data_IF_530720902109
#
_entry.id   IF_530720902109
#
_cell.length_a   1.000
_cell.length_b   1.000
_cell.length_c   1.000
_cell.angle_alpha   90.00
_cell.angle_beta   90.00
_cell.angle_gamma   90.00
#
_symmetry.space_group_name_H-M   'P 1'
#
loop_
_entity.id
_entity.type
_entity.pdbx_description
1 polymer ?
#
# COMPACT_ATOMS: atom_id res chain seq x y z
N UNK A 1 23.89 -27.91 1.20
CA UNK A 1 23.00 -29.25 1.24
C UNK A 1 22.99 -28.85 3.00
N UNK A 2 22.08 -29.20 3.73
CA UNK A 2 21.99 -29.51 5.02
C UNK A 2 21.40 -30.93 5.43
N UNK A 3 22.74 -31.26 6.55
CA UNK A 3 22.39 -32.65 7.06
C UNK A 3 22.08 -32.54 8.76
N UNK A 4 20.38 -32.85 8.62
CA UNK A 4 19.95 -32.65 10.31
C UNK A 4 19.09 -33.37 10.35
N UNK A 5 18.77 -33.73 12.18
CA UNK A 5 17.64 -34.74 12.35
C UNK A 5 16.63 -34.07 12.51
N UNK A 6 15.26 -35.04 12.89
CA UNK A 6 14.08 -34.97 13.19
C UNK A 6 14.32 -33.41 14.30
N UNK A 7 13.03 -32.81 13.69
CA UNK A 7 13.03 -31.88 14.79
C UNK A 7 14.01 -30.74 14.83
N UNK A 8 14.62 -30.39 13.97
CA UNK A 8 15.84 -29.16 14.14
C UNK A 8 15.23 -28.13 13.04
N UNK A 9 15.42 -27.24 13.88
CA UNK A 9 15.02 -26.22 12.99
C UNK A 9 16.19 -25.62 12.41
N UNK A 10 16.92 -25.30 11.20
CA UNK A 10 18.02 -24.44 11.04
C UNK A 10 17.74 -22.71 10.65
N UNK A 11 18.53 -21.79 11.41
CA UNK A 11 18.13 -20.62 10.14
C UNK A 11 19.50 -20.04 10.10
N UNK A 12 19.48 -19.61 8.75
CA UNK A 12 20.00 -18.88 7.75
C UNK A 12 20.27 -17.36 7.87
N UNK A 13 21.27 -17.25 8.29
CA UNK A 13 21.23 -15.25 8.53
C UNK A 13 22.03 -14.99 7.00
N UNK A 14 21.38 -14.37 6.25
CA UNK A 14 22.39 -13.69 5.10
C UNK A 14 21.22 -13.15 3.87
N UNK A 15 21.63 -12.32 3.06
CA UNK A 15 20.91 -11.96 1.43
C UNK A 15 20.56 -13.03 0.76
N UNK A 16 20.10 -12.86 -0.22
CA UNK A 16 18.69 -13.63 -0.92
C UNK A 16 19.55 -15.04 -1.52
N UNK A 17 18.82 -15.99 -1.10
CA UNK A 17 19.71 -17.31 -1.22
C UNK A 17 18.51 -18.23 -2.67
N UNK A 18 18.58 -18.15 -3.86
CA UNK A 18 18.09 -18.75 -4.97
C UNK A 18 17.47 -20.24 -4.70
N UNK A 19 18.47 -20.68 -4.06
CA UNK A 19 18.48 -22.35 -3.98
C UNK A 19 19.24 -23.05 -2.77
N UNK A 20 18.12 -23.59 -2.15
CA UNK A 20 18.67 -24.12 -0.85
C UNK A 20 17.78 -26.04 -1.00
N UNK A 21 19.18 -26.68 -1.17
CA UNK A 21 18.80 -28.20 -1.00
C UNK A 21 19.51 -28.88 0.13
N UNK A 22 18.26 -29.34 1.11
CA UNK A 22 18.14 -29.65 2.10
C UNK A 22 18.53 -31.07 1.61
N UNK A 23 19.17 -32.22 2.24
CA UNK A 23 19.61 -33.35 2.11
C UNK A 23 19.82 -34.16 3.45
N UNK A 24 18.85 -35.03 3.77
CA UNK A 24 19.30 -36.27 5.14
C UNK A 24 19.61 -37.17 4.34
N UNK A 25 20.16 -38.11 5.61
CA UNK A 25 20.67 -39.50 4.99
C UNK A 25 19.58 -40.15 4.28
N UNK A 26 18.03 -39.71 4.94
CA UNK A 26 16.95 -40.10 4.37
C UNK A 26 16.14 -39.45 3.30
N UNK A 27 16.96 -38.35 2.51
CA UNK A 27 15.78 -37.84 1.56
C UNK A 27 14.99 -37.18 1.80
N UNK A 28 14.50 -36.31 2.89
CA UNK A 28 13.47 -35.84 3.36
C UNK A 28 13.39 -34.26 2.39
N UNK A 29 12.50 -34.02 1.90
CA UNK A 29 12.25 -32.35 1.67
C UNK A 29 11.55 -31.59 2.78
N UNK A 30 12.56 -30.61 2.69
CA UNK A 30 12.04 -29.80 3.81
C UNK A 30 11.11 -28.54 2.79
N UNK A 31 10.44 -27.27 3.80
CA UNK A 31 9.42 -26.36 3.32
C UNK A 31 10.57 -25.30 3.88
N UNK A 32 10.79 -24.46 2.68
CA UNK A 32 11.59 -23.01 3.34
C UNK A 32 10.55 -22.04 3.31
N UNK A 33 10.50 -21.58 4.30
CA UNK A 33 9.97 -20.13 5.01
C UNK A 33 10.96 -19.05 4.73
N UNK A 34 10.82 -18.21 4.57
CA UNK A 34 11.54 -16.70 4.23
C UNK A 34 11.26 -15.47 4.90
N UNK A 35 11.77 -15.18 5.68
CA UNK A 35 11.71 -13.57 5.82
C UNK A 35 13.04 -12.97 5.80
N UNK A 36 12.50 -11.73 5.84
CA UNK A 36 13.77 -10.87 5.38
C UNK A 36 14.84 -11.06 6.22
N UNK A 37 16.46 -11.15 5.71
CA UNK A 37 17.33 -11.73 6.14
C UNK A 37 17.51 -13.15 7.05
N UNK A 38 16.54 -14.02 7.24
CA UNK A 38 16.30 -15.14 7.22
C UNK A 38 15.82 -16.20 7.14
N UNK A 39 16.55 -17.45 6.78
CA UNK A 39 15.75 -18.38 6.39
C UNK A 39 15.42 -19.52 7.18
N UNK A 40 14.11 -19.79 6.99
CA UNK A 40 13.97 -21.21 8.27
C UNK A 40 13.52 -22.34 7.58
N UNK A 41 14.29 -23.61 7.75
CA UNK A 41 13.93 -25.44 7.07
C UNK A 41 13.25 -25.97 8.12
N UNK A 42 12.13 -25.98 7.98
CA UNK A 42 11.56 -27.37 9.00
C UNK A 42 11.47 -28.31 8.38
N UNK A 43 12.16 -28.97 8.80
CA UNK A 43 12.69 -30.75 8.36
C UNK A 43 11.53 -31.63 9.05
N UNK A 44 11.16 -32.19 8.63
CA UNK A 44 9.81 -33.38 8.94
C UNK A 44 9.90 -34.79 8.11
N UNK A 45 9.24 -35.50 9.44
CA UNK A 45 9.83 -37.24 9.53
C UNK A 45 11.03 -37.93 10.39
N UNK A 46 12.11 -37.12 10.75
CA UNK A 46 13.37 -37.14 11.23
C UNK A 46 13.18 -37.84 12.24
N UNK A 47 14.07 -38.34 13.38
CA UNK A 47 14.30 -38.76 14.53
C UNK A 47 14.42 -37.51 15.33
N UNK A 48 14.27 -37.36 16.91
CA UNK A 48 14.46 -36.21 17.73
C UNK A 48 16.23 -35.71 17.89
N UNK A 49 16.98 -37.00 17.60
CA UNK A 49 18.22 -37.18 18.54
C UNK A 49 19.25 -36.29 17.51
N UNK A 50 18.96 -36.57 16.55
CA UNK A 50 19.98 -36.17 15.12
C UNK A 50 20.26 -35.31 15.09
N UNK A 51 21.69 -34.88 15.00
CA UNK A 51 22.82 -33.64 15.13
C UNK A 51 22.77 -33.34 13.85
N UNK A 52 23.05 -31.74 13.52
CA UNK A 52 23.37 -31.35 12.32
C UNK A 52 24.53 -31.61 12.04
N UNK A 53 24.85 -32.20 11.27
CA UNK A 53 26.81 -32.14 10.91
C UNK A 53 27.51 -31.22 9.69
N UNK A 54 26.71 -31.21 8.67
CA UNK A 54 27.11 -30.19 8.20
C UNK A 54 26.42 -28.98 7.00
N UNK A 55 26.20 -28.33 7.08
CA UNK A 55 25.38 -27.55 5.88
C UNK A 55 26.38 -26.63 4.91
N UNK A 56 25.72 -26.35 4.12
CA UNK A 56 26.46 -25.51 2.82
C UNK A 56 25.47 -25.24 1.70
N UNK A 57 25.25 -23.55 1.90
CA UNK A 57 24.95 -22.70 0.90
C UNK A 57 25.22 -22.51 -0.33
N UNK A 58 24.65 -22.62 -1.58
CA UNK A 58 24.93 -21.93 -3.23
C UNK A 58 24.40 -20.51 -3.16
N UNK A 59 25.38 -19.85 -3.81
CA UNK A 59 24.99 -18.35 -3.58
C UNK A 59 25.44 -17.72 -5.16
N UNK A 60 25.41 -18.90 -6.26
CA UNK A 60 25.42 -18.61 -7.65
C UNK A 60 26.38 -19.11 -7.97
N UNK A 61 27.58 -19.36 -7.32
CA UNK A 61 29.30 -19.46 -7.49
C UNK A 61 29.94 -20.53 -6.90
N UNK A 62 29.07 -21.81 -6.54
CA UNK A 62 29.37 -22.87 -6.14
C UNK A 62 28.95 -23.40 -4.51
N UNK A 63 28.68 -24.13 -4.22
CA UNK A 63 28.85 -24.70 -2.95
C UNK A 63 29.55 -23.97 -1.60
N UNK A 64 29.48 -23.68 -0.84
CA UNK A 64 30.34 -22.90 0.45
C UNK A 64 29.60 -23.29 1.77
N UNK A 65 30.25 -24.20 2.34
CA UNK A 65 30.26 -24.74 3.28
C UNK A 65 30.00 -23.75 4.86
N UNK A 66 28.85 -23.81 5.24
CA UNK A 66 28.26 -22.69 6.04
C UNK A 66 28.77 -22.74 7.75
N UNK A 67 29.16 -21.57 8.04
CA UNK A 67 29.93 -21.95 9.12
C UNK A 67 29.02 -21.93 10.93
N UNK A 68 29.01 -23.11 11.46
CA UNK A 68 28.36 -23.21 12.65
C UNK A 68 28.76 -22.31 13.62
N UNK A 69 27.80 -21.30 13.76
CA UNK A 69 27.45 -20.41 14.88
C UNK A 69 27.03 -21.26 16.22
N UNK A 70 27.96 -20.78 17.30
CA UNK A 70 27.38 -21.92 18.72
C UNK A 70 25.95 -21.23 18.53
N UNK A 71 24.81 -21.96 19.41
CA UNK A 71 23.78 -22.08 19.25
C UNK A 71 23.34 -20.65 19.74
N UNK A 72 22.30 -19.95 18.79
CA UNK A 72 21.15 -18.82 19.03
C UNK A 72 20.65 -19.49 20.13
N UNK A 73 21.06 -18.99 21.58
CA UNK A 73 20.60 -19.83 22.21
C UNK A 73 18.56 -19.41 22.08
N UNK A 74 17.54 -19.97 22.37
CA UNK A 74 16.19 -20.12 22.33
C UNK A 74 16.36 -18.50 23.25
N UNK A 75 17.00 -18.32 24.16
CA UNK A 75 16.85 -16.77 24.76
C UNK A 75 17.26 -15.84 23.42
N UNK A 76 18.16 -15.93 22.46
CA UNK A 76 18.09 -14.67 21.85
C UNK A 76 16.94 -14.63 20.98
N UNK A 77 16.57 -16.13 20.39
CA UNK A 77 15.67 -15.88 19.79
C UNK A 77 14.41 -15.63 20.42
N UNK A 78 13.80 -15.87 21.50
CA UNK A 78 12.58 -15.28 22.07
C UNK A 78 12.73 -14.02 22.45
N UNK A 79 13.96 -13.45 22.90
CA UNK A 79 14.61 -11.84 23.18
C UNK A 79 14.56 -10.75 21.27
N UNK A 80 14.92 -11.99 20.40
CA UNK A 80 14.42 -11.13 18.97
C UNK A 80 12.83 -11.16 18.57
N UNK A 81 12.17 -12.34 18.83
CA UNK A 81 10.66 -12.25 19.40
C UNK A 81 9.58 -12.63 20.24
N UNK A 82 10.35 -12.20 21.30
CA UNK A 82 9.91 -11.82 22.04
C UNK A 82 8.64 -10.71 21.61
N UNK A 83 7.12 -10.80 22.04
CA UNK A 83 6.62 -9.70 21.84
C UNK A 83 6.96 -9.14 22.79
N UNK A 84 7.63 -7.82 21.92
CA UNK A 84 8.14 -6.36 22.53
C UNK A 84 7.00 -6.46 23.29
N UNK A 85 7.35 -6.15 24.51
CA UNK A 85 6.42 -6.04 25.88
C UNK A 85 5.53 -4.77 25.30
N UNK A 86 4.44 -5.40 25.68
CA UNK A 86 3.31 -4.45 25.08
C UNK A 86 3.26 -3.16 25.00
N UNK A 87 4.28 -2.35 23.93
CA UNK A 87 4.23 -1.18 24.69
C UNK A 87 2.74 -0.85 24.68
N UNK A 88 2.48 -0.53 25.84
CA UNK A 88 1.66 0.03 26.14
C UNK A 88 1.07 1.47 25.56
N UNK A 89 0.54 0.92 24.55
CA UNK A 89 0.11 2.06 23.25
C UNK A 89 0.23 3.59 23.43
N UNK A 90 1.12 4.38 23.37
CA UNK A 90 1.14 5.65 24.13
C UNK A 90 -0.28 6.54 23.81
N UNK A 91 -0.17 7.19 24.96
CA UNK A 91 -1.72 8.56 25.37
C UNK A 91 -1.95 8.99 24.27
N UNK A 92 -2.94 8.72 23.36
CA UNK A 92 -3.01 9.50 22.40
C UNK A 92 -2.60 10.62 22.29
N UNK A 93 -1.97 11.61 20.98
CA UNK A 93 -2.14 13.16 20.93
C UNK A 93 -3.70 13.70 20.73
N UNK A 94 -3.82 14.67 20.88
CA UNK A 94 -5.31 15.26 20.42
C UNK A 94 -5.27 16.58 19.89
N UNK A 95 -5.66 16.76 18.37
CA UNK A 95 -5.86 18.00 18.00
C UNK A 95 -6.91 18.59 18.26
N UNK A 96 -7.12 19.74 17.77
CA UNK A 96 -8.58 20.76 18.40
C UNK A 96 -8.59 21.88 17.75
N UNK A 97 -9.35 22.65 16.94
CA UNK A 97 -9.55 23.97 16.61
C UNK A 97 -8.47 24.25 15.67
N UNK A 98 -7.54 25.49 15.84
CA UNK A 98 -6.50 25.64 14.62
C UNK A 98 -4.98 24.96 15.15
N UNK A 99 -4.92 24.39 14.63
CA UNK A 99 -3.46 23.56 14.54
C UNK A 99 -2.39 24.44 13.29
N UNK A 100 -1.40 24.52 13.32
CA UNK A 100 -0.37 25.06 12.68
C UNK A 100 0.89 23.95 12.76
N UNK A 101 0.96 23.18 11.44
CA UNK A 101 1.82 22.33 11.03
C UNK A 101 3.60 23.06 10.33
N UNK A 102 4.67 22.64 11.32
CA UNK A 102 5.36 23.68 10.49
C UNK A 102 6.51 22.63 10.47
N UNK A 103 7.68 22.37 9.12
CA UNK A 103 8.62 21.72 8.83
C UNK A 103 8.04 19.62 9.09
N UNK A 104 9.28 19.10 9.33
CA UNK A 104 8.92 17.73 8.77
C UNK A 104 8.31 17.32 10.41
N UNK A 105 7.50 16.24 10.73
CA UNK A 105 6.89 16.21 12.02
C UNK A 105 6.50 15.08 12.07
N UNK A 106 7.57 13.67 12.55
CA UNK A 106 7.49 11.83 13.00
C UNK A 106 6.65 11.97 14.05
N UNK A 107 5.37 11.51 14.68
CA UNK A 107 4.34 11.61 15.38
C UNK A 107 4.44 9.57 16.01
N UNK A 108 4.96 9.71 17.24
CA UNK A 108 4.98 8.01 17.07
C UNK A 108 4.20 8.04 18.59
N UNK A 109 3.07 8.26 18.40
CA UNK A 109 1.78 7.97 19.28
C UNK A 109 0.75 8.40 18.39
N UNK A 110 -0.53 7.33 18.54
CA UNK A 110 -1.92 7.81 17.98
C UNK A 110 -2.18 9.22 17.82
N UNK A 111 -2.89 9.56 17.20
CA UNK A 111 -3.20 10.73 16.61
C UNK A 111 -4.80 10.50 16.90
N UNK A 112 -5.55 11.49 17.60
CA UNK A 112 -7.21 11.75 17.39
C UNK A 112 -7.14 13.62 17.26
N UNK A 113 -7.91 13.32 16.00
CA UNK A 113 -8.22 15.13 15.16
C UNK A 113 -9.69 15.24 15.96
N UNK A 114 -9.72 15.94 16.26
CA UNK A 114 -11.38 16.32 17.21
C UNK A 114 -12.42 17.16 15.75
N UNK A 115 -13.69 16.76 15.64
CA UNK A 115 -14.31 17.17 14.21
C UNK A 115 -14.27 18.97 14.74
N UNK A 116 -13.87 19.42 12.88
CA UNK A 116 -14.10 21.05 13.19
C UNK A 116 -12.94 21.59 13.18
N UNK A 117 -11.46 20.94 14.01
CA UNK A 117 -10.10 20.96 13.32
C UNK A 117 -9.44 21.77 12.06
N UNK A 118 -9.01 22.23 11.97
CA UNK A 118 -7.95 23.15 11.08
C UNK A 118 -6.80 22.91 10.95
N UNK A 119 -6.06 21.87 10.29
CA UNK A 119 -4.70 21.45 10.05
C UNK A 119 -3.82 22.47 9.14
N UNK A 120 -3.45 23.99 9.56
CA UNK A 120 -2.46 24.62 8.22
C UNK A 120 -1.23 24.25 8.30
N UNK A 121 -1.02 24.17 7.55
CA UNK A 121 0.52 23.37 7.16
C UNK A 121 0.58 24.47 6.33
N UNK A 122 2.36 24.83 6.72
CA UNK A 122 3.17 25.47 5.90
C UNK A 122 3.83 24.76 4.77
N UNK A 123 4.85 25.44 3.34
CA UNK A 123 5.17 25.41 3.18
C UNK A 123 6.07 24.39 3.16
N UNK A 124 6.02 22.69 1.97
CA UNK A 124 6.51 21.86 2.84
C UNK A 124 6.62 21.03 3.98
N UNK A 125 5.95 21.47 4.81
CA UNK A 125 5.40 20.79 5.89
C UNK A 125 5.03 19.57 6.03
N UNK A 126 5.23 18.51 6.79
CA UNK A 126 4.88 17.28 5.87
C UNK A 126 4.60 16.18 7.53
N UNK A 127 3.73 15.30 7.63
CA UNK A 127 3.45 14.85 9.03
C UNK A 127 3.41 13.37 8.43
N UNK A 128 4.12 13.16 9.12
CA UNK A 128 4.59 11.43 9.59
C UNK A 128 4.16 10.61 10.37
N UNK A 129 2.75 9.95 10.30
CA UNK A 129 2.34 8.62 11.88
C UNK A 129 2.87 7.65 11.63
N UNK A 130 3.27 6.94 12.60
CA UNK A 130 3.67 5.33 12.80
C UNK A 130 2.48 4.73 13.27
N UNK A 131 1.47 5.59 14.27
CA UNK A 131 0.17 5.03 14.57
C UNK A 131 -0.69 5.58 14.29
N UNK A 132 -1.52 4.79 14.79
CA UNK A 132 -3.41 4.56 14.48
C UNK A 132 -3.52 6.46 14.42
N UNK A 133 -4.52 6.83 13.17
CA UNK A 133 -4.85 7.88 12.92
C UNK A 133 -6.52 7.87 13.26
N UNK A 134 -7.07 8.85 13.77
CA UNK A 134 -8.11 9.17 14.23
C UNK A 134 -9.05 10.03 13.79
N UNK A 135 -9.52 10.31 12.67
CA UNK A 135 -9.59 11.95 11.88
C UNK A 135 -11.47 12.02 11.75
N UNK A 136 -12.02 12.30 12.64
CA UNK A 136 -13.71 12.02 12.53
C UNK A 136 -14.22 13.50 12.35
N UNK A 137 -14.45 13.50 11.80
CA UNK A 137 -15.11 15.29 11.71
C UNK A 137 -16.69 14.66 11.05
N UNK A 138 -17.44 15.50 11.23
CA UNK A 138 -19.09 15.41 10.80
C UNK A 138 -19.13 16.65 9.39
N UNK A 139 -20.48 16.47 8.77
CA UNK A 139 -20.90 17.52 7.69
C UNK A 139 -20.63 18.36 8.34
N UNK A 140 -21.05 19.39 9.43
CA UNK A 140 -20.96 20.11 10.30
C UNK A 140 -20.09 21.09 10.13
N UNK A 141 -18.93 19.89 10.40
CA UNK A 141 -17.90 19.95 11.01
C UNK A 141 -16.61 19.48 10.79
N UNK A 142 -16.61 19.62 9.11
CA UNK A 142 -15.10 18.75 8.83
C UNK A 142 -14.11 19.03 9.42
N UNK A 143 -13.10 18.20 9.41
CA UNK A 143 -11.58 18.27 9.76
C UNK A 143 -11.38 18.64 7.96
N UNK A 144 -9.82 19.48 7.84
CA UNK A 144 -9.35 20.05 7.14
C UNK A 144 -7.96 20.56 7.10
N UNK A 145 -7.27 19.65 6.45
CA UNK A 145 -5.96 20.06 6.18
C UNK A 145 -5.48 20.84 4.70
N UNK A 146 -5.24 21.99 5.25
CA UNK A 146 -5.16 23.09 4.07
C UNK A 146 -3.74 23.54 4.52
N UNK A 147 -3.08 24.61 3.06
CA UNK A 147 -2.43 25.45 3.45
C UNK A 147 -2.27 26.47 4.38
N UNK A 148 -1.17 26.94 5.03
CA UNK A 148 -1.73 28.20 6.14
C UNK A 148 -1.63 29.32 5.67
N UNK A 149 -1.55 29.45 4.54
CA UNK A 149 -2.04 30.61 3.58
C UNK A 149 -2.00 30.39 2.03
N UNK A 150 -3.05 30.96 1.54
CA UNK A 150 -3.71 30.22 0.39
C UNK A 150 -3.14 30.83 -1.01
N UNK A 151 -1.77 31.86 -0.82
CA UNK A 151 -0.55 31.80 -2.18
C UNK A 151 0.76 31.18 -1.66
N UNK A 152 0.57 30.43 -0.65
CA UNK A 152 1.86 29.89 -0.41
C UNK A 152 2.45 28.77 -1.47
N UNK A 153 3.72 28.67 -1.48
CA UNK A 153 3.84 27.37 -2.15
C UNK A 153 3.33 25.79 -1.43
N UNK A 154 2.99 24.49 -2.08
CA UNK A 154 2.33 23.59 -1.79
C UNK A 154 3.60 22.99 -0.32
N UNK A 155 2.18 22.70 0.42
CA UNK A 155 2.60 21.45 1.94
C UNK A 155 3.30 20.17 1.17
N UNK A 156 4.21 19.78 2.10
CA UNK A 156 4.21 18.20 1.89
C UNK A 156 3.18 17.05 1.67
N UNK A 157 3.20 16.06 2.24
CA UNK A 157 2.37 15.40 2.56
C UNK A 157 1.94 14.93 4.22
N UNK A 158 0.90 14.15 4.58
CA UNK A 158 0.16 13.52 5.61
C UNK A 158 0.51 11.59 4.79
N UNK A 159 1.19 11.35 5.99
CA UNK A 159 1.59 9.99 5.71
C UNK A 159 1.53 9.33 6.56
N UNK A 160 0.73 8.09 6.33
CA UNK A 160 0.29 6.91 7.56
C UNK A 160 1.35 5.72 7.27
N UNK A 161 2.51 5.25 8.14
CA UNK A 161 3.54 4.70 7.68
C UNK A 161 3.91 3.52 8.79
N UNK A 162 3.51 2.03 8.57
CA UNK A 162 3.59 1.02 9.06
C UNK A 162 2.47 0.66 9.62
N UNK A 163 2.79 -0.68 10.68
CA UNK A 163 1.76 -1.33 11.12
C UNK A 163 0.92 -0.91 12.65
N UNK A 164 2.02 0.04 13.20
CA UNK A 164 1.05 0.99 14.19
C UNK A 164 0.21 2.24 13.43
N UNK A 165 0.09 1.89 12.78
CA UNK A 165 -1.05 2.73 11.87
C UNK A 165 -2.17 1.82 11.65
N UNK A 166 -2.23 0.60 11.56
CA UNK A 166 -3.34 -0.38 11.28
C UNK A 166 -4.63 0.24 12.19
N UNK A 167 -6.17 0.24 11.16
CA UNK A 167 -6.85 1.17 11.67
C UNK A 167 -7.71 1.95 11.54
N UNK A 168 -6.34 2.77 11.21
CA UNK A 168 -6.51 4.14 11.00
C UNK A 168 -8.25 4.73 9.86
N UNK A 169 -8.45 5.80 10.12
CA UNK A 169 -9.71 6.27 10.04
C UNK A 169 -9.57 7.42 9.71
N UNK A 170 -10.39 8.24 8.81
CA UNK A 170 -10.54 9.60 8.26
C UNK A 170 -11.77 9.63 7.79
N UNK A 171 -13.08 10.50 8.28
CA UNK A 171 -14.29 10.74 8.24
C UNK A 171 -14.60 11.97 8.21
N UNK A 172 -15.29 12.71 7.17
CA UNK A 172 -15.75 14.59 6.56
C UNK A 172 -14.77 14.87 6.78
N UNK A 173 -13.49 14.64 6.01
CA UNK A 173 -11.77 15.42 5.90
C UNK A 173 -11.68 16.39 4.35
N UNK A 174 -11.41 17.52 4.65
CA UNK A 174 -11.14 17.81 3.69
C UNK A 174 -9.93 17.70 3.03
N UNK A 175 -8.68 17.26 2.25
CA UNK A 175 -7.62 17.77 2.22
C UNK A 175 -6.74 18.50 0.77
N UNK A 176 -6.70 19.55 0.70
CA UNK A 176 -6.27 19.91 -0.61
C UNK A 176 -5.08 21.13 -0.41
N UNK A 177 -4.21 21.03 -1.54
CA UNK A 177 -2.80 22.09 -1.72
C UNK A 177 -1.51 21.01 -1.57
N UNK A 178 -1.41 19.69 -1.21
CA UNK A 178 -0.65 19.74 -0.38
C UNK A 178 0.53 18.60 -1.70
N UNK A 179 1.71 18.11 -1.37
CA UNK A 179 2.17 17.39 -3.24
C UNK A 179 2.94 16.43 -2.28
N UNK A 180 4.10 16.23 -1.92
CA UNK A 180 4.80 14.89 -1.34
C UNK A 180 5.94 15.17 -0.70
N UNK A 181 6.58 13.95 -0.77
CA UNK A 181 8.20 14.18 0.24
C UNK A 181 9.07 13.49 -0.17
N UNK A 182 10.23 13.45 -0.73
CA UNK A 182 11.29 12.80 -1.25
C UNK A 182 12.62 13.03 -0.74
N UNK A 183 13.02 11.80 0.03
CA UNK A 183 14.38 11.84 1.05
C UNK A 183 14.90 10.77 -0.06
N UNK A 184 16.42 10.70 0.20
CA UNK A 184 17.77 10.02 0.31
C UNK A 184 17.42 8.62 -0.62
N UNK A 185 16.50 7.93 0.80
CA UNK A 185 16.22 6.21 0.83
C UNK A 185 14.94 6.13 0.72
N UNK A 186 13.61 7.29 0.58
CA UNK A 186 12.20 7.17 0.32
C UNK A 186 11.28 8.09 -0.45
N UNK A 187 10.14 7.57 -0.95
CA UNK A 187 9.70 8.77 -1.60
C UNK A 187 7.89 8.56 -1.21
N UNK A 188 7.53 9.97 -0.67
CA UNK A 188 5.75 9.70 -0.57
C UNK A 188 5.40 10.24 -1.60
N UNK A 189 4.95 9.78 -3.30
CA UNK A 189 4.50 10.62 -3.93
C UNK A 189 2.92 11.34 -3.81
N UNK A 190 2.64 11.26 -3.17
CA UNK A 190 1.06 12.00 -2.99
C UNK A 190 1.26 12.88 -1.26
N UNK A 191 0.18 13.86 -1.95
CA UNK A 191 -0.40 14.50 -0.89
C UNK A 191 -0.86 13.22 0.56
N UNK A 192 -1.58 12.35 0.29
CA UNK A 192 -1.89 11.59 1.38
C UNK A 192 -1.08 10.00 0.97
N UNK A 193 0.00 9.52 1.26
CA UNK A 193 0.81 8.46 1.11
C UNK A 193 0.53 7.23 2.47
N UNK A 194 0.20 6.05 2.22
CA UNK A 194 -0.79 5.16 3.11
C UNK A 194 0.06 3.53 2.64
N UNK A 195 1.60 3.75 3.29
CA UNK A 195 2.26 2.38 3.54
C UNK A 195 2.42 1.36 4.79
N UNK A 196 2.48 0.43 4.10
CA UNK A 196 2.14 -0.97 5.02
C UNK A 196 1.28 -0.72 5.88
N UNK A 197 -0.26 -0.49 5.84
CA UNK A 197 -1.03 -0.20 6.69
C UNK A 197 -2.33 -0.92 6.36
N UNK A 198 -2.46 -1.59 7.15
CA UNK A 198 -4.36 -2.71 7.02
C UNK A 198 -5.17 -1.63 7.83
N UNK A 199 -6.57 -1.87 7.09
CA UNK A 199 -7.87 -1.73 7.90
C UNK A 199 -8.21 -0.27 7.46
N UNK A 200 -7.39 0.28 6.60
CA UNK A 200 -8.28 1.48 6.53
C UNK A 200 -9.31 2.13 6.28
N UNK A 201 -9.71 3.01 6.65
CA UNK A 201 -11.58 3.54 6.14
C UNK A 201 -11.23 4.64 5.92
N UNK A 202 -11.66 5.59 4.64
CA UNK A 202 -11.72 7.06 4.32
C UNK A 202 -13.22 6.93 3.80
N UNK A 203 -13.89 7.80 4.25
CA UNK A 203 -15.93 7.89 4.51
C UNK A 203 -15.55 9.23 4.37
N UNK A 204 -16.66 9.65 2.91
CA UNK A 204 -17.43 11.17 3.04
C UNK A 204 -16.43 12.30 3.64
N UNK A 205 -14.96 12.22 2.50
CA UNK A 205 -13.90 12.89 2.11
C UNK A 205 -13.59 13.59 1.19
N UNK A 206 -12.86 14.41 1.14
CA UNK A 206 -12.73 15.23 -0.06
C UNK A 206 -11.62 15.54 -0.07
N UNK A 207 -10.42 15.36 -1.63
CA UNK A 207 -9.01 15.01 -2.02
C UNK A 207 -9.23 16.23 -3.16
N UNK A 208 -7.90 17.44 -3.12
CA UNK A 208 -8.56 18.02 -4.48
C UNK A 208 -6.98 18.91 -4.23
N UNK A 209 -6.72 19.54 -5.70
CA UNK A 209 -6.10 20.28 -5.69
C UNK A 209 -4.40 20.00 -5.55
N UNK A 210 -3.64 18.74 -5.82
CA UNK A 210 -2.58 18.54 -5.35
C UNK A 210 -1.44 18.77 -6.36
N UNK A 211 -0.39 19.32 -5.83
CA UNK A 211 0.80 20.52 -6.64
C UNK A 211 2.38 19.04 -6.43
N UNK A 212 2.94 19.81 -7.63
CA UNK A 212 4.19 19.12 -7.86
C UNK A 212 4.23 17.62 -7.96
N UNK A 213 3.66 16.74 -7.31
CA UNK A 213 4.13 15.43 -7.48
C UNK A 213 2.56 14.44 -8.07
N UNK A 214 3.34 13.38 -8.44
CA UNK A 214 2.56 12.55 -9.29
C UNK A 214 0.95 12.39 -8.59
N UNK A 215 0.44 11.89 -8.07
CA UNK A 215 -0.64 10.90 -7.25
C UNK A 215 -0.88 12.30 -6.13
N UNK A 216 -2.54 12.55 -6.16
CA UNK A 216 -3.22 12.66 -5.31
C UNK A 216 -3.41 11.97 -3.59
N UNK A 217 -3.38 10.99 -3.97
CA UNK A 217 -3.36 9.73 -2.70
C UNK A 217 -3.01 8.35 -3.36
N UNK A 218 -1.70 8.08 -2.62
CA UNK A 218 -0.89 6.43 -2.77
C UNK A 218 -1.16 5.93 -1.99
N UNK A 219 -1.52 4.20 -2.51
CA UNK A 219 -1.15 3.31 -1.11
C UNK A 219 -0.16 2.25 -1.81
N UNK A 220 0.86 1.74 -0.73
CA UNK A 220 1.55 0.74 -0.66
C UNK A 220 1.45 -0.40 0.16
N UNK A 221 1.27 -1.38 -0.49
CA UNK A 221 1.35 -2.55 0.93
C UNK A 221 -0.46 -2.21 1.77
N UNK A 222 -0.96 -2.05 1.67
CA UNK A 222 -2.74 -1.23 2.34
C UNK A 222 -3.56 -2.34 2.05
N UNK A 223 -4.42 -2.35 2.62
CA UNK A 223 -5.99 -2.85 2.95
C UNK A 223 -6.62 -1.49 3.19
N UNK A 224 -7.61 -1.44 2.35
CA UNK A 224 -7.84 0.46 2.27
C UNK A 224 -9.22 0.23 1.62
N UNK A 225 -10.59 0.89 2.61
CA UNK A 225 -11.68 1.25 1.88
C UNK A 225 -12.04 2.67 1.70
N UNK A 226 -12.08 3.11 0.54
CA UNK A 226 -13.31 4.38 -0.06
C UNK A 226 -14.51 4.39 -0.54
N UNK A 227 -15.20 5.01 0.87
CA UNK A 227 -16.51 5.32 0.58
C UNK A 227 -16.89 6.63 0.23
N UNK A 228 -17.99 6.78 -0.21
CA UNK A 228 -18.21 8.73 -0.99
C UNK A 228 -17.36 9.61 -0.49
N UNK A 229 -16.39 9.19 -1.26
CA UNK A 229 -15.13 10.12 -1.46
C UNK A 229 -14.85 11.02 -2.92
N UNK A 230 -14.59 12.24 -2.47
CA UNK A 230 -14.41 13.07 -3.94
C UNK A 230 -12.91 13.15 -3.82
N UNK A 231 -12.52 12.69 -5.68
CA UNK A 231 -11.08 13.10 -5.61
C UNK A 231 -11.10 14.33 -6.74
N UNK A 232 -10.50 15.23 -6.76
CA UNK A 232 -10.77 16.08 -7.85
C UNK A 232 -9.80 17.41 -7.81
N UNK A 233 -9.18 17.45 -9.69
CA UNK A 233 -8.31 18.18 -10.19
C UNK A 233 -6.91 17.43 -9.70
N UNK A 234 -6.86 16.17 -10.01
CA UNK A 234 -5.68 15.71 -9.47
C UNK A 234 -4.50 16.08 -10.63
N UNK A 235 -3.03 16.71 -10.25
CA UNK A 235 -2.07 16.92 -10.81
C UNK A 235 -1.46 15.52 -12.13
N UNK A 236 -2.04 14.52 -11.90
CA UNK A 236 -1.73 13.43 -12.63
C UNK A 236 -2.81 12.34 -11.74
N UNK A 237 -2.37 11.57 -11.33
CA UNK A 237 -3.25 10.45 -10.44
C UNK A 237 -4.52 10.68 -9.72
N UNK A 238 -5.43 10.57 -9.35
CA UNK A 238 -5.83 10.87 -8.31
C UNK A 238 -5.73 9.83 -7.55
N UNK A 239 -5.62 8.45 -7.79
CA UNK A 239 -5.74 7.52 -6.50
C UNK A 239 -5.17 6.45 -7.39
N UNK A 240 -3.60 6.40 -6.47
CA UNK A 240 -2.50 5.38 -7.29
C UNK A 240 -2.62 4.15 -6.07
N UNK A 241 -2.47 3.07 -6.41
CA UNK A 241 -2.83 1.86 -5.75
C UNK A 241 -2.24 0.71 -5.93
N UNK A 242 -0.71 0.49 -4.91
CA UNK A 242 0.68 -0.59 -5.45
C UNK A 242 0.41 -1.52 -3.84
N UNK A 243 0.32 -2.58 -4.96
CA UNK A 243 0.52 -4.13 -4.36
C UNK A 243 -0.42 -3.88 -3.02
N UNK A 244 -1.84 -3.89 -3.41
CA UNK A 244 -2.78 -3.03 -2.35
C UNK A 244 -3.87 -3.93 -2.90
N UNK A 245 -4.99 -4.07 -1.48
CA UNK A 245 -6.03 -4.56 -1.37
C UNK A 245 -7.12 -3.31 -1.15
N UNK A 246 -8.26 -2.95 -2.43
CA UNK A 246 -8.77 -1.67 -1.97
C UNK A 246 -10.61 -2.31 -2.45
N UNK A 247 -11.35 -1.25 -1.98
CA UNK A 247 -12.37 -1.12 -2.04
C UNK A 247 -13.22 0.09 -1.90
N UNK A 248 -13.47 0.33 -3.20
CA UNK A 248 -14.39 1.80 -3.49
C UNK A 248 -15.42 1.94 -3.79
N UNK A 249 -16.11 2.44 -3.02
CA UNK A 249 -17.53 2.60 -2.89
C UNK A 249 -18.17 4.03 -3.39
N UNK A 250 -19.46 4.06 -4.21
CA UNK A 250 -20.00 5.60 -4.37
C UNK A 250 -18.87 6.64 -4.22
N UNK A 251 -17.74 6.73 -4.71
CA UNK A 251 -17.07 7.96 -4.88
C UNK A 251 -17.06 8.60 -6.49
N UNK A 252 -16.60 9.66 -6.10
CA UNK A 252 -15.81 10.29 -7.64
C UNK A 252 -14.82 11.12 -8.05
N UNK A 253 -14.15 11.48 -9.32
CA UNK A 253 -13.44 11.32 -9.63
C UNK A 253 -13.48 12.33 -10.87
N UNK A 254 -12.96 13.44 -10.64
CA UNK A 254 -13.29 14.50 -11.61
C UNK A 254 -11.92 15.39 -11.60
N UNK A 255 -12.00 15.31 -12.94
CA UNK A 255 -10.76 16.14 -13.70
C UNK A 255 -9.02 15.73 -12.78
N UNK A 256 -8.96 14.67 -13.15
CA UNK A 256 -7.59 13.82 -12.65
C UNK A 256 -6.70 14.52 -14.18
N UNK A 257 -5.43 14.80 -14.10
CA UNK A 257 -4.54 14.72 -14.98
C UNK A 257 -4.29 14.32 -15.94
N UNK A 258 -4.07 12.76 -15.46
CA UNK A 258 -3.62 11.38 -15.72
C UNK A 258 -4.71 10.40 -15.40
N UNK A 259 -4.53 9.64 -14.84
CA UNK A 259 -5.53 8.51 -14.44
C UNK A 259 -6.39 9.00 -13.27
N UNK A 260 -7.54 8.41 -13.22
CA UNK A 260 -8.36 8.47 -12.31
C UNK A 260 -8.07 7.44 -10.52
N UNK A 261 -7.55 6.25 -11.48
CA UNK A 261 -7.75 5.23 -10.86
C UNK A 261 -6.96 4.47 -10.92
N UNK A 262 -5.46 4.36 -10.81
CA UNK A 262 -4.52 3.55 -11.07
C UNK A 262 -3.94 2.61 -10.19
N UNK A 263 -3.97 0.99 -10.40
CA UNK A 263 -3.82 -0.79 -10.00
C UNK A 263 -2.44 -1.48 -10.83
N UNK A 264 -1.47 -1.08 -9.37
CA UNK A 264 -0.02 -1.94 -9.94
C UNK A 264 -0.07 -3.03 -8.97
N UNK A 265 -0.38 -4.24 -9.62
CA UNK A 265 -0.26 -6.10 -8.59
C UNK A 265 -1.44 -5.61 -7.37
N UNK A 266 -2.33 -4.98 -7.63
CA UNK A 266 -3.44 -4.69 -6.50
C UNK A 266 -4.96 -5.43 -6.93
N UNK A 267 -5.81 -5.81 -6.08
CA UNK A 267 -6.80 -6.36 -5.97
C UNK A 267 -7.66 -5.30 -6.21
N UNK A 268 -8.81 -4.91 -6.37
CA UNK A 268 -9.75 -3.76 -6.46
C UNK A 268 -11.17 -4.37 -6.64
N UNK A 269 -12.04 -3.83 -5.98
CA UNK A 269 -13.55 -3.78 -6.19
C UNK A 269 -14.04 -2.12 -6.32
N UNK A 270 -14.64 -2.30 -7.29
CA UNK A 270 -15.25 -0.74 -8.00
C UNK A 270 -16.61 -0.70 -7.88
N UNK A 271 -17.45 0.09 -7.13
CA UNK A 271 -18.99 -0.18 -7.26
C UNK A 271 -19.49 1.01 -7.03
N UNK A 272 -20.85 1.34 -7.77
CA UNK A 272 -21.17 2.53 -7.74
C UNK A 272 -20.69 3.95 -8.28
N UNK A 273 -19.55 4.08 -8.74
CA UNK A 273 -18.46 5.38 -8.53
C UNK A 273 -18.78 5.77 -9.67
N UNK A 274 -18.32 7.02 -9.87
CA UNK A 274 -18.35 7.96 -11.12
C UNK A 274 -16.73 8.59 -11.74
N UNK A 275 -16.39 7.94 -13.40
CA UNK A 275 -15.30 8.86 -13.18
C UNK A 275 -15.46 9.60 -14.06
N UNK A 276 -14.91 10.96 -14.21
CA UNK A 276 -15.64 11.93 -15.36
C UNK A 276 -14.59 13.23 -15.36
N UNK A 277 -14.28 12.97 -16.54
CA UNK A 277 -13.27 14.23 -17.61
C UNK A 277 -12.03 13.95 -17.10
N UNK A 278 -11.91 12.06 -16.67
CA UNK A 278 -9.71 12.25 -16.34
C UNK A 278 -9.05 12.33 -17.66
N UNK A 279 -7.86 12.45 -17.75
CA UNK A 279 -6.91 12.29 -18.67
C UNK A 279 -6.24 11.81 -19.68
N UNK A 280 -6.46 10.77 -18.78
CA UNK A 280 -5.74 9.46 -19.93
C UNK A 280 -7.06 8.42 -19.36
N UNK A 281 -7.16 7.58 -18.55
CA UNK A 281 -7.56 6.73 -17.96
C UNK A 281 -8.81 6.97 -16.63
N UNK A 282 -10.07 6.34 -16.83
CA UNK A 282 -10.97 6.28 -15.62
C UNK A 282 -10.74 5.29 -14.61
N UNK A 283 -10.49 4.24 -15.33
CA UNK A 283 -9.31 2.63 -14.19
C UNK A 283 -8.42 2.41 -15.10
N UNK A 284 -6.87 2.67 -14.64
CA UNK A 284 -6.06 1.55 -14.77
C UNK A 284 -6.03 0.17 -14.13
N UNK A 285 -5.93 -0.91 -15.28
CA UNK A 285 -5.75 -1.88 -14.16
C UNK A 285 -4.50 -2.32 -14.66
N UNK A 286 -3.19 -2.64 -14.15
CA UNK A 286 -1.91 -2.71 -14.85
C UNK A 286 -1.31 -4.10 -13.86
N UNK A 287 0.24 -4.50 -14.31
CA UNK A 287 1.02 -4.87 -13.69
C UNK A 287 0.42 -6.55 -12.61
N UNK A 288 0.11 -7.15 -13.34
CA UNK A 288 -1.01 -8.48 -12.83
C UNK A 288 -1.95 -8.23 -11.75
N UNK A 289 -2.51 -6.46 -12.29
CA UNK A 289 -3.97 -6.62 -10.77
C UNK A 289 -5.22 -7.72 -11.76
N UNK A 290 -5.96 -6.85 -10.39
CA UNK A 290 -7.07 -7.75 -10.40
C UNK A 290 -8.63 -7.16 -10.38
N UNK A 291 -9.39 -6.59 -10.90
CA UNK A 291 -10.22 -5.33 -10.86
C UNK A 291 -11.84 -6.52 -11.40
N UNK A 292 -12.34 -6.06 -10.03
CA UNK A 292 -14.01 -6.15 -10.17
C UNK A 292 -14.94 -5.19 -10.14
N UNK A 293 -15.21 -4.44 -11.18
CA UNK A 293 -16.41 -3.56 -11.20
C UNK A 293 -17.51 -3.27 -11.67
N UNK A 294 -18.44 -2.81 -10.71
CA UNK A 294 -19.79 -3.15 -10.96
C UNK A 294 -20.82 -1.82 -10.79
N UNK A 295 -21.40 -1.30 -11.46
CA UNK A 295 -22.35 0.29 -11.66
C UNK A 295 -21.45 1.38 -11.53
N UNK A 296 -20.75 1.62 -12.08
CA UNK A 296 -19.68 2.20 -12.42
C UNK A 296 -20.22 3.13 -13.86
N UNK A 297 -20.41 4.55 -13.65
CA UNK A 297 -19.95 5.32 -14.72
C UNK A 297 -18.71 5.98 -15.12
N UNK A 298 -18.66 6.11 -16.06
CA UNK A 298 -17.28 6.49 -17.19
C UNK A 298 -17.18 7.40 -18.12
N UNK A 299 -17.36 8.77 -18.08
CA UNK A 299 -17.61 9.78 -18.51
C UNK A 299 -16.82 11.03 -19.23
N UNK A 300 -16.22 11.17 -20.65
CA UNK A 300 -15.58 11.93 -21.23
C UNK A 300 -13.92 11.64 -20.44
N UNK A 301 -13.50 10.44 -20.16
CA UNK A 301 -12.22 9.95 -19.98
C UNK A 301 -11.16 9.62 -21.23
N UNK A 302 -10.08 10.03 -21.41
CA UNK A 302 -9.54 9.30 -23.05
C UNK A 302 -9.69 8.13 -22.67
N UNK A 303 -9.58 6.98 -22.08
CA UNK A 303 -9.75 5.37 -22.14
C UNK A 303 -10.98 5.40 -20.45
N UNK A 304 -11.79 4.59 -21.21
CA UNK A 304 -13.09 4.24 -19.88
C UNK A 304 -12.35 3.32 -18.80
N UNK A 305 -11.98 1.78 -18.98
CA UNK A 305 -11.23 1.17 -18.54
C UNK A 305 -9.87 0.68 -19.39
N UNK A 306 -8.96 0.34 -18.42
CA UNK A 306 -7.58 -0.33 -19.56
C UNK A 306 -7.07 -0.81 -18.56
N UNK A 307 -7.33 -2.70 -19.16
CA UNK A 307 -6.07 -3.61 -18.58
C UNK A 307 -5.16 -4.06 -19.79
N UNK A 308 -3.49 -4.34 -18.56
CA UNK A 308 -2.57 -4.53 -19.30
C UNK A 308 -1.40 -5.30 -18.41
N UNK A 309 -0.71 -5.78 -19.22
CA UNK A 309 0.39 -6.70 -18.49
C UNK A 309 -0.18 -7.58 -17.50
N UNK A 310 -0.95 -8.39 -17.96
CA UNK A 310 -1.52 -9.85 -17.24
C UNK A 310 -2.71 -9.35 -16.55
N UNK A 311 -3.15 -8.47 -16.20
CA UNK A 311 -4.26 -7.88 -15.68
C UNK A 311 -5.68 -8.29 -16.13
N UNK A 312 -6.30 -8.38 -15.30
CA UNK A 312 -7.82 -8.82 -15.45
C UNK A 312 -8.82 -8.16 -14.49
N UNK A 313 -9.70 -7.39 -15.53
CA UNK A 313 -10.81 -6.54 -15.13
C UNK A 313 -12.50 -7.16 -15.42
N UNK A 314 -12.96 -7.81 -14.60
CA UNK A 314 -14.26 -7.93 -14.53
C UNK A 314 -15.58 -6.94 -14.24
N UNK A 315 -15.76 -6.19 -15.46
CA UNK A 315 -17.16 -5.30 -15.62
C UNK A 315 -18.47 -5.67 -15.70
N UNK A 316 -19.12 -4.95 -15.25
CA UNK A 316 -20.61 -5.68 -14.56
C UNK A 316 -21.40 -4.58 -14.80
N UNK A 317 -22.38 -4.04 -15.82
CA UNK A 317 -23.14 -2.77 -15.61
C UNK A 317 -22.91 -1.69 -15.74
N UNK A 318 -21.66 -1.25 -16.69
CA UNK A 318 -20.98 -0.12 -16.37
C UNK A 318 -21.76 0.79 -17.38
N UNK A 319 -21.73 2.01 -17.43
CA UNK A 319 -22.70 2.97 -18.42
C UNK A 319 -20.53 3.53 -18.94
N UNK A 320 -20.63 4.04 -20.02
CA UNK A 320 -19.77 4.56 -20.94
C UNK A 320 -20.47 5.44 -21.71
N UNK A 321 -20.12 6.84 -21.29
CA UNK A 321 -20.50 7.84 -21.99
C UNK A 321 -19.26 8.89 -22.57
N UNK A 322 -19.24 9.09 -23.72
CA UNK A 322 -18.36 10.03 -24.14
C UNK A 322 -17.11 9.80 -23.88
N UNK A 323 -16.38 8.70 -23.86
CA UNK A 323 -14.76 8.46 -23.57
C UNK A 323 -14.57 8.26 -24.83
N UNK A 324 -13.07 8.70 -25.75
CA UNK A 324 -12.61 8.69 -26.71
C UNK A 324 -12.57 6.83 -26.89
N UNK A 325 -12.12 6.00 -26.06
CA UNK A 325 -12.11 4.40 -26.19
C UNK A 325 -12.91 4.20 -24.93
N UNK A 326 -13.47 3.71 -24.88
CA UNK A 326 -14.35 2.58 -23.88
C UNK A 326 -13.48 1.99 -22.98
N UNK A 327 -13.00 1.02 -24.04
CA UNK A 327 -12.38 -0.30 -22.64
C UNK A 327 -11.08 -0.74 -24.18
N UNK A 328 -9.81 -0.91 -23.48
CA UNK A 328 -8.57 -0.78 -24.09
C UNK A 328 -7.89 -1.82 -22.89
N UNK A 329 -7.44 -3.11 -23.91
CA UNK A 329 -6.97 -4.73 -23.36
C UNK A 329 -5.33 -4.60 -24.22
N UNK A 330 -4.40 -4.80 -23.56
CA UNK A 330 -3.03 -4.37 -24.41
C UNK A 330 -1.90 -5.67 -23.38
N UNK A 331 -0.49 -5.48 -23.89
CA UNK A 331 0.14 -5.68 -23.37
C UNK A 331 1.71 -4.69 -23.45
N UNK A 332 1.49 -3.90 -22.47
CA UNK A 332 2.76 -3.00 -22.09
C UNK A 332 4.00 -3.29 -21.79
N UNK A 333 4.66 -4.05 -21.13
CA UNK A 333 5.49 -4.99 -20.51
C UNK A 333 6.10 -6.12 -20.76
N UNK A 334 7.03 -6.39 -21.42
CA UNK A 334 6.86 -7.62 -22.04
C UNK A 334 7.80 -8.74 -20.61
N UNK A 335 7.95 -8.19 -19.52
CA UNK A 335 8.02 -8.80 -18.40
C UNK A 335 6.91 -9.73 -17.86
N UNK A 336 5.62 -9.05 -17.90
CA UNK A 336 4.54 -9.73 -17.43
C UNK A 336 4.03 -11.22 -17.84
N UNK A 337 4.51 -11.29 -19.35
CA UNK A 337 4.49 -12.62 -20.58
C UNK A 337 2.87 -11.87 -21.36
N UNK A 338 1.80 -12.05 -20.58
CA UNK A 338 0.83 -12.11 -21.63
C UNK A 338 -0.05 -10.23 -21.75
N UNK A 339 -1.03 -9.89 -22.33
CA UNK A 339 -1.67 -8.59 -21.99
C UNK A 339 -2.80 -9.17 -21.03
N UNK A 340 -3.20 -7.60 -21.08
CA UNK A 340 -4.78 -7.30 -20.59
C UNK A 340 -5.78 -8.03 -20.68
N UNK A 341 -7.03 -8.34 -19.72
CA UNK A 341 -7.80 -8.74 -20.20
C UNK A 341 -9.18 -8.37 -19.56
N UNK A 342 -10.19 -8.71 -20.54
CA UNK A 342 -11.28 -7.66 -19.71
C UNK A 342 -12.80 -8.56 -19.73
N UNK A 343 -13.40 -9.36 -19.00
CA UNK A 343 -14.63 -9.77 -19.34
C UNK A 343 -15.67 -8.41 -18.97
N UNK A 344 -16.44 -8.09 -19.79
CA UNK A 344 -17.79 -7.12 -19.90
C UNK A 344 -18.87 -7.94 -19.72
N UNK A 345 -19.65 -7.68 -19.07
CA UNK A 345 -21.06 -8.25 -18.69
C UNK A 345 -21.88 -7.43 -18.92
N UNK A 346 -22.98 -7.09 -19.07
CA UNK A 346 -24.05 -6.21 -19.42
C UNK A 346 -23.86 -4.93 -18.80
N UNK A 347 -23.25 -3.88 -19.56
CA UNK A 347 -23.36 -2.87 -19.62
C UNK A 347 -23.37 -1.86 -21.12
N UNK A 348 -23.38 0.02 -21.08
CA UNK A 348 -24.09 0.55 -21.60
C UNK A 348 -23.12 1.75 -22.31
#
# INVERSE_FOLDING_TARGET
VVTANAGASLVIRGGFLPDLTVTTKARHRGTLHSSPGFYRIKLTGLDPNTKILSAEVNRGLGWIPAQAVDSITPTVFSQLYAPVAVNTVPEPAVWSGEVILEGHEILDRPLVIEPGTTVNLTPGATLVLKHRLTAKGTREAPIRFVPARSEQAPWGAVVLSGRGADGSTLSHCEMAGGSGLKGDLFEYSAMLSIHDVKDVVISDCQFRDNHVVDDMVHTVYTDIRFERVLFKNALSDALDLDISTASISDSHFENSGNDAVDLMTTQASITGSHFNNNGDKGISVGENSQLYAVNNTLQGNLIGVQSKDRSTAVLLNQTFTNNKTALHAYKKNWRYGDGGVIFLGKST
#
